data_IF_547520803038
#
_entry.id   IF_547520803038
#
_cell.length_a   1.000
_cell.length_b   1.000
_cell.length_c   1.000
_cell.angle_alpha   90.00
_cell.angle_beta   90.00
_cell.angle_gamma   90.00
#
_symmetry.space_group_name_H-M   'P 1'
#
loop_
_entity.id
_entity.type
_entity.pdbx_description
1 polymer ?
#
# COMPACT_ATOMS: atom_id res chain seq x y z
N UNK A 1 -31.87 -28.57 -3.06
CA UNK A 1 -30.21 -28.07 -3.20
C UNK A 1 -30.48 -26.75 -3.59
N UNK A 2 -30.90 -25.97 -4.52
CA UNK A 2 -31.05 -24.70 -4.78
C UNK A 2 -31.23 -23.48 -3.71
N UNK A 3 -31.93 -24.13 -3.14
CA UNK A 3 -31.90 -22.91 -1.12
C UNK A 3 -30.36 -22.99 -0.81
N UNK A 4 -29.32 -23.87 -0.75
CA UNK A 4 -28.73 -24.00 0.21
C UNK A 4 -27.45 -23.16 -0.34
N UNK A 5 -27.40 -23.74 -1.70
CA UNK A 5 -26.69 -22.88 -2.97
C UNK A 5 -26.57 -21.39 -2.55
N UNK A 6 -27.61 -20.80 -2.56
CA UNK A 6 -28.04 -19.46 -2.25
C UNK A 6 -27.82 -19.34 -1.17
N UNK A 7 -27.88 -20.10 -0.18
CA UNK A 7 -27.67 -19.39 1.53
C UNK A 7 -26.09 -19.72 1.40
N UNK A 8 -25.29 -20.70 0.82
CA UNK A 8 -23.91 -20.50 0.91
C UNK A 8 -23.38 -19.47 0.21
N UNK A 9 -23.72 -19.13 -1.09
CA UNK A 9 -23.33 -18.00 -1.67
C UNK A 9 -23.65 -16.86 -0.81
N UNK A 10 -24.71 -16.27 -0.44
CA UNK A 10 -24.25 -15.50 0.46
C UNK A 10 -24.03 -15.02 1.84
N UNK A 11 -23.85 -16.89 2.32
CA UNK A 11 -22.87 -16.53 3.78
C UNK A 11 -21.26 -16.33 2.95
N UNK A 12 -20.44 -16.64 1.97
CA UNK A 12 -19.42 -16.33 1.35
C UNK A 12 -19.49 -14.63 0.94
N UNK A 13 -20.29 -14.20 0.62
CA UNK A 13 -20.43 -13.13 0.01
C UNK A 13 -20.84 -12.26 1.62
N UNK A 14 -21.20 -12.56 2.39
CA UNK A 14 -21.35 -11.55 3.84
C UNK A 14 -19.32 -12.26 4.36
N UNK A 15 -18.57 -13.21 4.33
CA UNK A 15 -17.69 -13.10 4.74
C UNK A 15 -16.85 -12.56 3.98
N UNK A 16 -16.83 -12.83 2.56
CA UNK A 16 -15.94 -11.44 2.22
C UNK A 16 -15.93 -10.03 2.51
N UNK A 17 -17.61 -9.63 2.22
CA UNK A 17 -17.37 -8.19 3.22
C UNK A 17 -16.60 -7.72 4.09
N UNK A 18 -16.87 -8.81 4.82
CA UNK A 18 -16.08 -8.78 6.38
C UNK A 18 -14.97 -8.64 6.46
N UNK A 19 -14.22 -9.40 5.75
CA UNK A 19 -13.10 -9.67 5.26
C UNK A 19 -12.40 -8.57 4.58
N UNK A 20 -13.53 -7.94 3.61
CA UNK A 20 -12.48 -6.31 3.06
C UNK A 20 -12.95 -5.71 3.98
N UNK A 21 -13.89 -5.43 5.11
CA UNK A 21 -14.39 -4.20 5.74
C UNK A 21 -13.73 -3.91 7.03
N UNK A 22 -13.41 -5.07 7.86
CA UNK A 22 -12.13 -5.47 9.08
C UNK A 22 -10.82 -5.22 8.61
N UNK A 23 -10.71 -5.47 7.42
CA UNK A 23 -9.15 -5.33 7.12
C UNK A 23 -8.41 -3.79 7.93
N UNK A 24 -7.80 -3.98 8.93
CA UNK A 24 -7.40 -3.01 10.16
C UNK A 24 -6.54 -2.43 9.06
N UNK A 25 -6.30 -1.04 8.83
CA UNK A 25 -5.04 -0.16 8.47
C UNK A 25 -3.58 -0.12 9.62
N UNK A 26 -2.90 -0.47 9.99
CA UNK A 26 -1.66 0.03 11.04
C UNK A 26 -1.85 1.42 11.03
N UNK A 27 -1.20 1.91 12.22
CA UNK A 27 -1.09 3.75 11.83
C UNK A 27 -0.20 4.09 13.19
N UNK A 28 0.47 5.30 12.80
CA UNK A 28 1.53 5.94 13.56
C UNK A 28 1.12 6.21 14.91
N UNK A 29 0.02 6.34 15.32
CA UNK A 29 -0.20 6.74 16.96
C UNK A 29 -0.91 5.33 17.60
N UNK A 30 -0.58 4.14 17.12
CA UNK A 30 -0.51 2.81 17.93
C UNK A 30 1.13 2.66 18.47
N UNK A 31 0.71 2.74 20.07
CA UNK A 31 1.85 2.40 20.35
C UNK A 31 2.89 1.10 20.64
N UNK A 32 2.24 0.40 19.93
CA UNK A 32 3.04 -1.05 18.63
C UNK A 32 3.53 -1.04 17.80
N UNK A 33 3.44 -0.12 16.95
CA UNK A 33 3.81 0.73 15.98
C UNK A 33 5.22 1.43 15.95
N UNK A 34 5.23 2.55 17.36
CA UNK A 34 5.95 3.68 17.47
C UNK A 34 7.27 3.11 18.47
N UNK A 35 6.67 1.86 19.08
CA UNK A 35 7.70 1.02 19.66
C UNK A 35 9.17 0.43 18.87
N UNK A 36 8.68 -0.28 17.77
CA UNK A 36 9.62 -1.41 16.42
C UNK A 36 10.04 -0.67 15.47
N UNK A 37 9.18 0.67 14.87
CA UNK A 37 9.50 1.13 13.64
C UNK A 37 9.91 3.11 14.07
N UNK A 38 10.99 3.30 13.56
CA UNK A 38 11.81 4.26 13.70
C UNK A 38 11.08 5.02 11.80
N UNK A 39 10.50 6.06 12.11
CA UNK A 39 9.96 6.82 10.84
C UNK A 39 9.96 8.20 10.88
N UNK A 40 11.05 8.42 9.42
CA UNK A 40 11.92 9.63 9.25
C UNK A 40 11.20 10.42 8.23
N UNK A 41 11.38 11.85 7.88
CA UNK A 41 10.33 12.41 6.75
C UNK A 41 11.80 13.05 6.28
N UNK A 42 11.47 12.55 4.28
CA UNK A 42 13.05 12.91 3.44
C UNK A 42 12.12 14.22 3.00
N UNK A 43 11.06 14.14 2.73
CA UNK A 43 10.77 15.01 1.50
C UNK A 43 8.94 15.00 1.55
N UNK A 44 7.92 16.43 1.82
CA UNK A 44 6.72 16.37 1.80
C UNK A 44 6.52 16.42 0.32
N UNK A 45 5.25 15.88 0.22
CA UNK A 45 4.47 15.65 -1.34
C UNK A 45 3.03 15.80 -0.83
N UNK A 46 2.79 16.90 -1.98
CA UNK A 46 1.00 17.37 -2.45
C UNK A 46 0.73 17.36 -2.69
N UNK A 47 -0.05 16.09 -3.80
CA UNK A 47 -0.42 16.00 -5.09
C UNK A 47 -1.69 15.64 -5.61
N UNK A 48 -2.07 15.71 -7.27
CA UNK A 48 -3.42 15.14 -7.25
C UNK A 48 -2.72 14.12 -7.95
N UNK A 49 -3.72 12.67 -7.55
CA UNK A 49 -3.24 11.65 -8.42
C UNK A 49 -5.23 11.24 -8.77
N UNK A 50 -4.57 10.15 -9.86
CA UNK A 50 -5.73 9.08 -9.97
C UNK A 50 -5.31 7.86 -9.29
N UNK A 51 -6.31 7.12 -8.51
CA UNK A 51 -6.06 5.98 -7.94
C UNK A 51 -6.03 4.79 -8.97
N UNK A 52 -4.96 4.49 -9.21
CA UNK A 52 -5.08 2.95 -10.59
C UNK A 52 -5.36 1.62 -9.99
N UNK A 53 -4.46 1.67 -9.01
CA UNK A 53 -4.78 0.06 -8.00
C UNK A 53 -4.88 0.11 -7.11
N UNK A 54 -4.96 -0.80 -5.84
CA UNK A 54 -4.41 -0.87 -4.69
C UNK A 54 -4.43 -2.33 -4.06
N UNK A 55 -3.98 -2.69 -2.92
CA UNK A 55 -3.36 -3.60 -2.81
C UNK A 55 -3.13 -4.05 -0.97
N UNK A 56 -3.86 -4.99 -0.54
CA UNK A 56 -3.26 -5.03 1.01
C UNK A 56 -2.61 -6.55 0.77
N UNK A 57 -1.79 -5.62 1.11
CA UNK A 57 -0.45 -6.83 2.04
C UNK A 57 -0.37 -7.64 3.35
N UNK A 58 -0.78 -8.86 3.20
CA UNK A 58 -0.67 -9.83 4.31
C UNK A 58 0.70 -9.64 5.06
N UNK A 59 0.72 -9.74 6.35
CA UNK A 59 2.05 -10.34 7.50
C UNK A 59 2.08 -11.65 6.57
N UNK A 60 3.56 -11.97 6.42
CA UNK A 60 4.50 -13.52 6.16
C UNK A 60 3.91 -14.46 7.05
N UNK A 61 3.86 -14.26 8.25
CA UNK A 61 3.49 -15.31 8.82
C UNK A 61 1.92 -15.06 9.83
N UNK A 62 0.98 -15.61 10.41
CA UNK A 62 0.23 -15.25 11.83
C UNK A 62 1.13 -15.10 12.81
N UNK A 63 1.56 -13.69 13.19
CA UNK A 63 1.48 -13.78 15.02
C UNK A 63 1.06 -13.15 15.23
N UNK A 64 0.13 -14.33 16.20
CA UNK A 64 -0.98 -13.93 17.43
C UNK A 64 -1.00 -12.62 17.85
N UNK A 65 -0.50 -11.81 18.08
CA UNK A 65 -0.70 -10.76 18.19
C UNK A 65 -0.27 -9.37 17.26
N UNK A 66 -0.79 -8.47 16.81
CA UNK A 66 -0.06 -7.30 15.90
C UNK A 66 0.39 -6.27 17.31
N UNK A 67 0.58 -6.38 18.30
CA UNK A 67 1.70 -5.46 19.04
C UNK A 67 2.71 -6.26 20.09
N UNK A 68 3.54 -7.65 19.85
CA UNK A 68 4.29 -8.28 20.64
C UNK A 68 5.82 -7.35 20.61
N UNK A 69 5.55 -7.17 22.05
CA UNK A 69 6.77 -6.32 22.31
C UNK A 69 8.15 -6.48 22.66
N UNK A 70 8.57 -8.00 21.67
CA UNK A 70 9.74 -8.96 21.81
C UNK A 70 9.51 -9.33 19.90
N UNK A 71 10.67 -9.24 19.45
CA UNK A 71 10.64 -9.75 17.98
C UNK A 71 11.63 -9.37 17.52
N UNK A 72 12.59 -10.35 17.33
CA UNK A 72 14.48 -10.26 17.35
C UNK A 72 14.18 -10.59 15.71
N UNK A 73 14.78 -9.61 14.87
CA UNK A 73 15.03 -9.72 13.16
C UNK A 73 13.36 -9.64 12.70
N UNK A 74 12.90 -9.13 12.98
CA UNK A 74 11.47 -8.85 11.60
C UNK A 74 11.39 -7.93 10.86
N UNK A 75 11.58 -8.19 9.64
CA UNK A 75 11.93 -7.50 8.60
C UNK A 75 10.04 -7.49 7.71
N UNK A 76 8.59 -7.76 8.68
CA UNK A 76 7.76 -7.47 8.25
C UNK A 76 7.22 -5.95 7.87
N UNK A 77 7.33 -5.34 7.18
CA UNK A 77 6.69 -3.79 6.82
C UNK A 77 4.99 -3.63 6.73
N UNK A 78 4.60 -5.32 6.61
CA UNK A 78 2.93 -5.16 6.67
C UNK A 78 2.23 -4.64 8.25
N UNK A 79 2.94 -4.78 9.19
CA UNK A 79 2.53 -4.25 10.58
C UNK A 79 2.83 -2.85 10.50
N UNK A 80 3.35 -1.91 9.61
CA UNK A 80 3.63 -0.50 9.56
C UNK A 80 2.85 0.13 8.20
N UNK A 81 2.92 -0.53 7.25
CA UNK A 81 2.32 -0.32 6.11
C UNK A 81 1.95 -1.57 5.62
N UNK A 82 0.60 -1.90 5.24
CA UNK A 82 -0.22 -3.22 4.65
C UNK A 82 -0.85 -2.81 3.72
N UNK A 83 -0.94 -1.87 2.90
CA UNK A 83 -1.50 -0.92 1.72
C UNK A 83 -0.38 -0.77 1.03
N UNK A 84 -0.77 -0.98 -0.50
CA UNK A 84 0.25 -0.52 -1.49
C UNK A 84 -0.76 0.05 -2.58
N UNK A 85 -0.58 1.17 -3.21
CA UNK A 85 -1.19 1.76 -3.71
C UNK A 85 -0.23 2.39 -5.44
N UNK A 86 -0.89 1.77 -6.34
CA UNK A 86 -0.44 2.83 -8.00
C UNK A 86 -1.39 3.53 -8.39
N UNK A 87 -0.99 4.89 -8.31
CA UNK A 87 -1.08 6.41 -8.04
C UNK A 87 -0.55 7.30 -9.98
N UNK A 88 -1.63 7.39 -10.22
CA UNK A 88 -1.33 8.30 -11.95
C UNK A 88 -1.41 9.59 -11.33
N UNK A 89 -0.13 10.70 -11.61
CA UNK A 89 -0.76 11.80 -12.67
C UNK A 89 -1.44 12.49 -13.68
N UNK A 90 -1.60 11.27 -14.89
CA UNK A 90 -2.32 11.21 -15.38
C UNK A 90 -3.19 10.21 -16.21
N UNK A 91 -3.99 10.29 -16.90
CA UNK A 91 -5.07 9.14 -17.47
C UNK A 91 -3.98 7.96 -17.82
N UNK A 92 -3.90 7.05 -17.54
CA UNK A 92 -3.16 5.93 -18.38
C UNK A 92 -3.26 6.09 -20.21
N UNK A 93 -2.45 5.96 -21.03
CA UNK A 93 -2.41 5.92 -22.41
C UNK A 93 -3.30 4.68 -22.84
N UNK A 94 -3.70 4.38 -23.88
CA UNK A 94 -4.09 2.80 -24.54
C UNK A 94 -2.58 2.64 -24.75
N UNK A 95 -2.26 1.84 -23.92
CA UNK A 95 -1.13 0.72 -24.23
C UNK A 95 -1.09 -0.23 -23.82
N UNK A 96 -0.53 -1.76 -24.34
CA UNK A 96 -0.58 -3.33 -24.96
C UNK A 96 -0.37 -3.58 -23.55
N UNK A 97 0.89 -3.00 -22.89
CA UNK A 97 1.06 -3.67 -21.38
C UNK A 97 0.19 -3.36 -20.21
N UNK A 98 0.43 -3.91 -19.52
CA UNK A 98 -0.11 -3.86 -17.93
C UNK A 98 0.49 -3.58 -16.62
N UNK A 99 0.09 -2.69 -16.02
CA UNK A 99 0.83 -2.55 -14.73
C UNK A 99 0.01 -3.67 -14.07
N UNK A 100 1.22 -4.22 -13.14
CA UNK A 100 0.64 -5.08 -11.92
C UNK A 100 1.54 -5.12 -10.85
N UNK A 101 0.59 -5.69 -9.98
CA UNK A 101 1.46 -5.51 -8.49
C UNK A 101 2.34 -6.91 -8.42
N UNK A 102 3.45 -6.27 -7.73
CA UNK A 102 4.27 -8.00 -7.46
C UNK A 102 4.25 -7.46 -5.58
N UNK A 103 3.74 -8.31 -5.59
CA UNK A 103 3.32 -8.27 -3.68
C UNK A 103 4.49 -8.87 -2.80
N UNK A 104 5.34 -9.67 -3.14
CA UNK A 104 6.39 -10.37 -3.18
C UNK A 104 7.75 -9.05 -2.81
N UNK A 105 8.01 -7.99 -3.97
CA UNK A 105 8.98 -6.99 -3.76
C UNK A 105 8.16 -5.89 -3.63
N UNK A 106 6.69 -5.75 -3.19
CA UNK A 106 6.02 -4.51 -2.62
C UNK A 106 6.47 -3.58 -3.89
N UNK A 107 5.95 -3.87 -5.03
CA UNK A 107 6.07 -2.94 -6.21
C UNK A 107 5.77 -3.19 -7.26
N UNK A 108 5.21 -2.40 -8.12
CA UNK A 108 4.71 -3.00 -9.88
C UNK A 108 5.60 -3.74 -10.44
N UNK A 109 5.46 -4.33 -11.40
CA UNK A 109 5.98 -4.77 -12.75
C UNK A 109 4.77 -4.41 -13.96
N UNK A 110 6.11 -4.58 -15.09
CA UNK A 110 5.42 -4.26 -16.55
C UNK A 110 5.41 -5.83 -17.15
N UNK A 111 3.98 -6.20 -17.64
CA UNK A 111 4.07 -7.16 -18.26
C UNK A 111 3.31 -6.46 -19.50
N UNK A 112 4.18 -7.62 -20.88
CA UNK A 112 3.60 -6.93 -22.23
C UNK A 112 4.86 -6.27 -23.04
N UNK A 113 4.92 -5.97 -24.05
CA UNK A 113 5.43 -5.45 -24.71
C UNK A 113 5.39 -3.71 -24.70
N UNK A 114 6.21 -3.04 -24.47
CA UNK A 114 6.21 -1.80 -23.85
C UNK A 114 6.88 -0.45 -24.73
N UNK A 115 6.56 0.51 -25.89
CA UNK A 115 7.28 1.01 -26.37
C UNK A 115 7.72 2.41 -25.52
N UNK A 116 8.64 3.13 -26.05
CA UNK A 116 9.32 4.33 -25.73
C UNK A 116 8.53 5.19 -25.18
N UNK A 117 7.90 5.76 -26.07
CA UNK A 117 6.29 5.70 -25.42
C UNK A 117 5.66 6.07 -23.91
N UNK A 118 5.24 4.36 -23.90
CA UNK A 118 4.97 4.42 -22.84
C UNK A 118 5.89 3.73 -21.87
N UNK A 119 6.97 3.23 -22.11
CA UNK A 119 8.27 3.85 -21.19
C UNK A 119 8.47 4.87 -20.38
N UNK A 120 8.28 5.96 -21.19
CA UNK A 120 8.45 7.31 -20.47
C UNK A 120 7.36 7.53 -19.96
N UNK A 121 5.80 7.39 -20.17
CA UNK A 121 4.84 7.51 -19.15
C UNK A 121 5.13 7.06 -17.83
N UNK A 122 5.74 6.03 -17.88
CA UNK A 122 5.73 5.16 -16.67
C UNK A 122 6.84 5.56 -15.84
N UNK A 123 7.74 6.04 -16.38
CA UNK A 123 8.58 6.92 -15.32
C UNK A 123 8.27 7.93 -14.79
N UNK A 124 7.43 8.49 -15.76
CA UNK A 124 7.27 10.35 -15.44
C UNK A 124 5.81 10.32 -14.53
N UNK A 125 4.88 9.35 -14.90
CA UNK A 125 3.74 9.45 -14.19
C UNK A 125 2.62 8.40 -13.50
N UNK A 126 3.95 7.02 -13.32
CA UNK A 126 3.22 6.36 -12.62
C UNK A 126 3.89 6.14 -11.14
N UNK A 127 3.27 6.51 -10.00
CA UNK A 127 3.91 5.93 -8.84
C UNK A 127 3.29 4.81 -7.79
N UNK A 128 4.02 4.44 -6.93
CA UNK A 128 3.93 3.18 -6.31
C UNK A 128 4.57 4.09 -4.99
N UNK A 129 2.81 4.05 -3.76
CA UNK A 129 3.90 4.22 -2.64
C UNK A 129 2.63 2.87 -2.09
N UNK A 130 3.71 2.66 -0.55
CA UNK A 130 3.90 1.51 0.32
C UNK A 130 3.22 2.31 1.37
N UNK A 131 1.79 2.77 1.91
CA UNK A 131 1.53 3.63 2.54
C UNK A 131 1.21 3.30 3.84
N UNK A 132 1.55 4.45 4.90
CA UNK A 132 1.72 4.68 6.60
C UNK A 132 0.71 5.83 6.57
N UNK A 133 -0.42 5.22 7.53
CA UNK A 133 -1.26 6.35 8.14
C UNK A 133 -0.51 6.66 9.30
N UNK A 134 -0.67 8.30 9.13
CA UNK A 134 -0.28 9.42 10.65
C UNK A 134 -1.62 9.14 11.61
N UNK A 135 -2.66 8.37 11.82
CA UNK A 135 -3.79 8.53 12.25
C UNK A 135 -4.90 7.44 11.60
N UNK A 136 -5.68 7.22 12.88
CA UNK A 136 -6.51 5.67 12.88
C UNK A 136 -6.95 6.48 11.48
N UNK A 137 -8.22 8.12 11.65
CA UNK A 137 -8.67 8.88 10.65
C UNK A 137 -8.12 8.71 9.61
N UNK A 138 -6.73 8.83 9.31
CA UNK A 138 -5.89 8.51 7.65
C UNK A 138 -6.08 7.14 7.20
N UNK A 139 -5.81 6.20 8.27
CA UNK A 139 -6.21 4.66 7.96
C UNK A 139 -7.11 4.99 7.24
N UNK A 140 -8.70 4.66 7.72
CA UNK A 140 -9.89 4.46 7.36
C UNK A 140 -10.36 5.48 5.73
N UNK A 141 -9.85 6.35 5.75
CA UNK A 141 -9.74 6.90 4.40
C UNK A 141 -8.88 6.61 3.52
N UNK A 142 -7.90 5.88 3.71
CA UNK A 142 -6.95 5.28 2.79
C UNK A 142 -7.49 3.41 2.59
N UNK A 143 -8.26 2.67 3.25
CA UNK A 143 -9.37 1.20 3.36
C UNK A 143 -10.43 1.84 2.29
N UNK A 144 -10.29 3.23 2.12
CA UNK A 144 -11.64 3.49 1.41
C UNK A 144 -11.66 4.40 -0.22
N UNK A 145 -10.21 4.22 -0.56
CA UNK A 145 -9.56 4.20 -1.68
C UNK A 145 -9.93 3.11 -2.67
N UNK A 146 -10.41 3.60 -4.07
CA UNK A 146 -10.81 2.81 -5.28
C UNK A 146 -9.88 3.28 -6.36
N UNK A 147 -10.14 2.58 -7.43
CA UNK A 147 -9.44 2.15 -8.72
C UNK A 147 -10.78 3.77 -9.24
N UNK A 148 -9.89 4.36 -10.28
CA UNK A 148 -10.44 5.46 -10.99
C UNK A 148 -10.53 6.87 -10.40
N UNK A 149 -10.88 6.47 -8.82
CA UNK A 149 -10.78 8.14 -7.74
C UNK A 149 -9.70 9.09 -8.66
N UNK A 150 -9.96 10.30 -8.49
CA UNK A 150 -9.12 11.37 -8.20
C UNK A 150 -9.06 11.88 -6.79
N UNK A 151 -7.70 11.86 -6.37
CA UNK A 151 -7.79 12.83 -4.74
C UNK A 151 -6.54 13.24 -4.84
N UNK A 152 -6.54 13.72 -3.96
CA UNK A 152 -5.05 15.01 -3.12
C UNK A 152 -4.70 14.17 -2.22
N UNK A 153 -3.27 13.55 -2.26
CA UNK A 153 -2.56 12.76 -1.47
C UNK A 153 -1.59 13.83 -0.94
N UNK A 154 -1.43 13.79 0.51
CA UNK A 154 0.07 14.76 1.16
C UNK A 154 0.12 14.20 2.38
N UNK A 155 1.58 13.95 2.04
CA UNK A 155 2.17 13.72 3.11
C UNK A 155 3.68 13.41 3.17
N UNK A 156 4.34 12.84 3.92
CA UNK A 156 5.60 12.73 3.34
C UNK A 156 6.34 11.43 3.34
N UNK A 157 7.15 11.42 1.53
CA UNK A 157 8.35 10.49 1.24
C UNK A 157 8.90 9.94 2.53
N UNK A 158 9.64 9.09 3.67
CA UNK A 158 10.11 8.38 5.13
C UNK A 158 11.14 7.64 4.53
N UNK A 159 12.25 7.29 5.36
CA UNK A 159 12.64 6.49 5.73
C UNK A 159 12.24 5.71 6.82
N UNK A 160 12.36 4.47 6.67
CA UNK A 160 11.93 3.46 8.12
C UNK A 160 12.60 2.31 8.65
N UNK A 161 12.90 2.59 9.59
CA UNK A 161 14.07 1.59 10.51
C UNK A 161 13.05 0.84 11.61
N UNK A 162 14.19 -0.14 12.13
CA UNK A 162 13.56 -1.32 12.88
C UNK A 162 14.16 -0.50 14.10
N UNK A 163 12.98 -0.08 15.23
CA UNK A 163 13.63 0.50 16.08
C UNK A 163 14.71 0.25 17.49
N UNK A 164 14.61 -0.98 16.97
CA UNK A 164 15.56 -2.07 17.69
C UNK A 164 16.64 -2.42 17.11
N UNK A 165 16.96 -2.61 15.54
CA UNK A 165 17.99 -3.29 15.33
C UNK A 165 18.73 -2.09 14.23
N UNK A 166 18.13 -0.69 13.99
CA UNK A 166 17.93 0.15 13.33
C UNK A 166 18.55 -0.34 11.59
N UNK A 167 17.98 -1.40 11.47
CA UNK A 167 17.32 -1.98 10.11
C UNK A 167 16.82 -1.29 9.04
N UNK A 168 17.34 -0.53 7.89
CA UNK A 168 16.37 0.34 6.85
C UNK A 168 15.47 -0.95 6.56
N UNK A 169 13.72 -0.35 6.50
CA UNK A 169 12.87 -1.39 5.80
C UNK A 169 12.87 -0.58 4.26
N UNK A 170 13.13 -1.67 2.84
CA UNK A 170 13.42 -0.74 1.80
C UNK A 170 11.67 -1.71 0.82
N UNK A 171 11.25 -1.14 0.04
CA UNK A 171 10.17 -1.56 -0.85
C UNK A 171 11.12 -1.68 -2.27
N UNK A 172 10.18 -2.60 -3.46
CA UNK A 172 11.18 -2.56 -4.21
C UNK A 172 11.90 -3.15 -4.48
N UNK A 173 12.38 -4.25 -3.24
CA UNK A 173 14.04 -5.31 -3.60
C UNK A 173 13.67 -5.98 -4.57
N UNK A 174 14.48 -5.76 -5.59
CA UNK A 174 14.68 -7.15 -6.66
C UNK A 174 13.39 -6.37 -8.06
N UNK A 175 13.19 -5.35 -7.74
CA UNK A 175 12.27 -5.04 -8.97
C UNK A 175 13.09 -3.87 -9.88
N UNK A 176 12.90 -4.06 -11.55
CA UNK A 176 13.36 -2.99 -11.86
C UNK A 176 12.28 -1.56 -11.72
N UNK A 177 12.24 -1.63 -11.42
CA UNK A 177 10.81 -0.26 -11.15
C UNK A 177 11.55 0.58 -9.69
N UNK A 178 11.78 -0.42 -8.60
CA UNK A 178 12.56 0.32 -7.58
C UNK A 178 12.32 1.97 -7.42
N UNK A 179 12.69 2.72 -7.90
CA UNK A 179 12.92 3.91 -8.31
C UNK A 179 11.78 4.28 -8.32
N UNK A 180 10.70 3.60 -8.53
CA UNK A 180 9.26 4.38 -7.80
C UNK A 180 8.60 3.83 -6.87
N UNK A 181 9.11 3.04 -6.39
CA UNK A 181 8.17 2.18 -5.34
C UNK A 181 8.86 3.12 -3.54
N UNK A 182 7.81 3.62 -3.02
CA UNK A 182 8.49 4.52 -1.65
C UNK A 182 7.50 4.13 -0.66
N UNK A 183 8.09 4.75 0.20
CA UNK A 183 7.37 4.69 1.16
C UNK A 183 6.62 5.61 1.89
N UNK A 184 5.54 6.53 1.92
CA UNK A 184 4.67 7.34 2.16
C UNK A 184 4.16 7.28 3.31
N UNK A 185 4.12 7.98 4.46
CA UNK A 185 3.20 8.93 5.51
C UNK A 185 2.57 9.90 5.06
N UNK A 186 1.06 9.27 5.13
CA UNK A 186 0.15 10.02 4.91
C UNK A 186 -0.21 10.75 6.21
N UNK A 187 -0.59 11.95 5.36
CA UNK A 187 -1.26 12.68 6.90
C UNK A 187 -2.92 13.39 6.41
N UNK A 188 -2.96 13.85 4.85
CA UNK A 188 -3.94 13.80 4.72
C UNK A 188 -4.47 12.93 3.05
N UNK A 189 -5.43 13.11 3.10
CA UNK A 189 -6.27 12.50 1.53
C UNK A 189 -7.95 13.33 1.74
N UNK A 190 -7.77 14.17 0.21
CA UNK A 190 -9.12 14.60 -0.16
C UNK A 190 -9.42 13.75 -1.09
N UNK A 191 -11.05 13.89 -1.36
CA UNK A 191 -11.81 12.98 -2.87
C UNK A 191 -12.14 14.17 -3.09
N UNK A 192 -11.71 14.02 -4.98
CA UNK A 192 -12.78 14.94 -5.85
C UNK A 192 -13.94 14.50 -6.66
#
# INVERSE_FOLDING_TARGET
>A
MQKLLITALLFILGLWVWNEFFRAIPHLQEKGVLKNFKVEPVKHISEIYIVHDQRFVKPTRRVLHQASPVVGSFNDLAYLSNIDVLLLTQPLPAMQATLEFDEVKRCYQVEGQISEADHNFINTHVQHFSLIAATEKIADQIRRLKPGQKITLSGDLVTVHSGTTGQEFTVGTGSKYRGHCQLLRVTQIQHH
#
